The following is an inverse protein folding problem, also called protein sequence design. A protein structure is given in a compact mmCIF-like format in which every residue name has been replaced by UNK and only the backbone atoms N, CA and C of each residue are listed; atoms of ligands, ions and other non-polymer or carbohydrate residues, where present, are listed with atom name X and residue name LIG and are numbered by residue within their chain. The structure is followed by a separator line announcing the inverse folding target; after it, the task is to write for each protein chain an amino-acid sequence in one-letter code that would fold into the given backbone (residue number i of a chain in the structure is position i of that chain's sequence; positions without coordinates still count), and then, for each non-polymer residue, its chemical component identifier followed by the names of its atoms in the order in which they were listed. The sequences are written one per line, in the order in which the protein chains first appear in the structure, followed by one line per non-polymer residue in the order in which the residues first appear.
data_IF_423933640233
#
_entry.id   IF_423933640233
#
_cell.length_a   1.000
_cell.length_b   1.000
_cell.length_c   1.000
_cell.angle_alpha   90.00
_cell.angle_beta   90.00
_cell.angle_gamma   90.00
#
_symmetry.space_group_name_H-M   'P 1'
#
loop_
_entity.id
_entity.type
_entity.pdbx_description
1 polymer ?
#
# COMPACT_ATOMS: atom_id res chain seq x y z
N UNK A 1 8.44 -11.42 -8.46
CA UNK A 1 9.13 -11.17 -7.24
C UNK A 1 10.18 -12.04 -6.88
N UNK A 2 11.41 -11.75 -5.84
CA UNK A 2 12.59 -12.76 -5.80
C UNK A 2 11.81 -12.82 -4.30
N UNK A 3 11.72 -14.17 -3.69
CA UNK A 3 11.46 -14.33 -2.52
C UNK A 3 12.23 -14.90 -1.27
N UNK A 4 13.25 -14.97 -1.87
CA UNK A 4 14.49 -14.77 -0.67
C UNK A 4 14.94 -13.21 -0.32
N UNK A 5 14.29 -12.22 -0.90
CA UNK A 5 13.88 -10.90 -0.53
C UNK A 5 12.62 -10.10 0.38
N UNK A 6 12.12 -11.49 0.47
CA UNK A 6 10.80 -11.25 1.78
C UNK A 6 10.46 -11.84 2.69
N UNK A 7 10.49 -11.26 3.94
CA UNK A 7 9.70 -12.22 4.79
C UNK A 7 8.77 -11.41 5.42
N UNK A 8 8.18 -12.27 6.22
CA UNK A 8 6.52 -12.51 7.00
C UNK A 8 6.53 -12.99 8.30
N UNK A 9 5.99 -11.98 9.21
CA UNK A 9 5.71 -11.95 10.56
C UNK A 9 4.38 -12.11 10.87
N UNK A 10 3.50 -13.52 11.10
CA UNK A 10 2.05 -13.64 11.04
C UNK A 10 2.10 -12.90 12.43
N UNK A 11 2.51 -13.05 13.58
CA UNK A 11 1.87 -12.92 14.68
C UNK A 11 3.32 -12.09 15.50
N UNK A 12 3.48 -10.83 14.69
CA UNK A 12 4.26 -10.28 16.18
C UNK A 12 4.00 -9.80 17.43
N UNK A 13 2.69 -9.94 18.04
CA UNK A 13 2.40 -9.98 19.61
C UNK A 13 2.36 -8.81 19.98
N UNK A 14 2.06 -8.11 21.11
CA UNK A 14 2.13 -6.84 21.84
C UNK A 14 3.17 -5.98 21.47
N UNK A 15 4.48 -6.41 21.50
CA UNK A 15 5.46 -5.85 20.85
C UNK A 15 5.39 -5.19 19.52
N UNK A 16 4.78 -5.11 18.87
CA UNK A 16 4.74 -5.28 17.26
C UNK A 16 5.26 -3.82 16.77
N UNK A 17 4.67 -3.02 17.48
CA UNK A 17 5.79 -1.60 17.05
C UNK A 17 6.93 -1.65 17.05
N UNK A 18 7.73 -2.55 17.80
CA UNK A 18 9.32 -3.22 18.15
C UNK A 18 9.75 -3.68 17.02
N UNK A 19 8.94 -4.79 16.47
CA UNK A 19 9.04 -5.39 15.60
C UNK A 19 9.07 -4.72 14.23
N UNK A 20 7.88 -3.91 13.81
CA UNK A 20 7.92 -2.91 12.76
C UNK A 20 8.97 -2.14 12.69
N UNK A 21 9.36 -1.18 13.97
CA UNK A 21 10.63 -0.55 13.74
C UNK A 21 11.96 -1.60 13.28
N UNK A 22 12.49 -2.74 13.92
CA UNK A 22 13.66 -3.68 13.67
C UNK A 22 13.54 -3.68 12.09
N UNK A 23 12.20 -3.98 11.35
CA UNK A 23 11.90 -4.43 9.91
C UNK A 23 12.21 -3.69 9.00
N UNK A 24 12.15 -1.98 9.69
CA UNK A 24 12.13 -0.57 8.44
C UNK A 24 13.97 -0.53 8.59
N UNK A 25 14.71 -1.05 9.70
CA UNK A 25 16.09 -0.91 9.28
C UNK A 25 16.82 -2.01 8.41
N UNK A 26 16.09 -2.84 8.28
CA UNK A 26 16.70 -4.04 7.38
C UNK A 26 15.44 -4.18 5.44
N UNK A 27 14.51 -3.39 5.90
CA UNK A 27 13.99 -3.56 4.17
C UNK A 27 13.31 -2.45 3.70
N UNK A 28 13.45 -2.15 2.89
CA UNK A 28 13.10 -1.15 2.14
C UNK A 28 10.82 -1.18 1.98
N UNK A 29 10.87 -1.48 2.21
CA UNK A 29 9.25 -1.82 2.14
C UNK A 29 8.85 -2.70 3.08
N UNK A 30 8.14 -1.82 4.00
CA UNK A 30 7.13 -2.42 5.81
C UNK A 30 6.12 -2.62 5.22
N UNK A 31 5.13 -3.37 4.88
CA UNK A 31 3.81 -3.53 5.20
C UNK A 31 3.42 -4.16 6.71
N UNK A 32 2.51 -3.35 6.91
CA UNK A 32 2.29 -3.59 8.61
C UNK A 32 0.47 -3.96 8.39
N UNK A 33 -0.29 -5.05 8.77
CA UNK A 33 -1.18 -4.76 9.52
C UNK A 33 -1.88 -4.01 10.75
N UNK A 34 -2.84 -2.36 11.10
CA UNK A 34 -3.10 -2.47 12.22
C UNK A 34 -3.53 -3.29 12.94
N UNK A 35 -3.03 -3.61 14.37
CA UNK A 35 -3.30 -4.02 15.34
C UNK A 35 -5.16 -4.30 15.99
N UNK A 36 -5.46 -2.82 15.46
CA UNK A 36 -6.73 -2.38 16.18
C UNK A 36 -6.45 -0.81 15.88
N UNK A 37 -6.84 -0.12 16.90
CA UNK A 37 -6.54 1.59 17.37
C UNK A 37 -4.93 1.83 17.69
N UNK A 38 -4.67 2.74 17.02
CA UNK A 38 -2.90 2.98 17.59
C UNK A 38 -2.61 4.45 17.31
N UNK A 39 -2.14 4.23 18.80
CA UNK A 39 -1.95 5.62 19.33
C UNK A 39 -0.98 6.32 18.57
N UNK A 40 -1.46 7.87 18.01
CA UNK A 40 -0.97 8.70 17.66
C UNK A 40 1.07 9.05 17.54
N UNK A 41 1.50 8.95 18.81
CA UNK A 41 2.70 8.58 19.48
C UNK A 41 3.62 7.35 18.71
N UNK A 42 2.71 6.29 18.78
CA UNK A 42 3.38 5.17 18.14
C UNK A 42 3.63 5.21 16.48
N UNK A 43 2.68 5.91 15.73
CA UNK A 43 2.45 6.25 14.54
C UNK A 43 3.58 6.94 13.94
N UNK A 44 3.71 7.96 14.45
CA UNK A 44 4.99 9.19 14.31
C UNK A 44 6.12 8.81 14.41
N UNK A 45 6.03 7.78 15.80
CA UNK A 45 7.73 7.58 16.03
C UNK A 45 8.19 6.20 14.66
N UNK A 46 7.23 5.73 14.02
CA UNK A 46 7.28 4.51 12.97
C UNK A 46 7.49 5.14 11.73
N UNK A 47 7.02 6.31 11.90
CA UNK A 47 6.83 7.35 10.61
C UNK A 47 8.35 7.81 10.55
N UNK A 48 8.92 8.70 11.72
CA UNK A 48 10.23 8.79 11.69
C UNK A 48 11.22 8.39 11.35
N UNK A 49 11.02 6.94 11.95
CA UNK A 49 12.01 5.64 11.70
C UNK A 49 12.13 5.70 10.26
N UNK A 50 11.17 5.50 9.66
CA UNK A 50 10.69 4.65 8.25
C UNK A 50 11.87 5.91 7.29
N UNK A 51 11.54 7.13 7.78
CA UNK A 51 11.97 8.43 6.95
C UNK A 51 13.16 8.34 7.52
N UNK A 52 14.01 8.13 8.21
CA UNK A 52 15.26 7.88 8.71
C UNK A 52 16.10 7.01 7.96
N UNK A 53 15.52 5.82 7.87
CA UNK A 53 16.09 4.66 6.68
C UNK A 53 15.47 4.46 5.57
N UNK A 54 15.17 5.92 4.85
CA UNK A 54 14.24 5.83 3.86
C UNK A 54 13.67 4.13 3.26
N UNK A 55 13.43 4.07 4.00
CA UNK A 55 12.32 2.87 3.95
C UNK A 55 10.65 3.53 3.71
N UNK A 56 9.89 2.83 2.90
CA UNK A 56 8.57 2.97 3.23
C UNK A 56 7.68 1.74 3.77
N UNK A 57 6.72 2.67 5.28
CA UNK A 57 5.96 2.36 5.87
C UNK A 57 4.37 2.05 5.13
N UNK A 58 4.19 1.08 4.98
CA UNK A 58 2.60 0.70 4.00
C UNK A 58 1.66 0.22 5.23
N UNK A 59 1.06 0.87 5.87
CA UNK A 59 -0.33 0.22 7.48
C UNK A 59 -1.78 0.05 6.17
N UNK A 60 -1.83 -1.11 6.64
CA UNK A 60 -3.54 -1.83 5.98
C UNK A 60 -3.99 -1.62 7.18
N UNK A 61 -5.51 -0.85 6.70
CA UNK A 61 -6.47 -0.45 7.77
C UNK A 61 -6.24 1.17 8.66
N UNK A 62 -6.64 1.15 9.17
CA UNK A 62 -6.85 2.81 9.83
C UNK A 62 -5.49 2.76 10.78
N UNK A 63 -4.57 3.67 9.86
CA UNK A 63 -3.72 4.45 10.75
C UNK A 63 -3.64 5.95 10.42
N UNK A 64 -3.31 6.47 12.05
CA UNK A 64 -3.02 8.13 12.10
C UNK A 64 -2.10 8.49 11.39
N UNK A 65 -2.49 9.88 10.97
CA UNK A 65 -1.75 11.00 10.32
C UNK A 65 -0.53 10.43 8.94
N UNK A 66 -1.57 9.69 8.13
CA UNK A 66 -0.48 9.42 7.15
C UNK A 66 -0.18 10.11 6.06
N UNK A 67 0.76 10.13 5.09
CA UNK A 67 1.21 11.27 4.10
C UNK A 67 0.35 10.73 2.35
N UNK A 68 0.41 9.54 2.54
CA UNK A 68 -0.56 9.19 1.40
C UNK A 68 -1.71 8.13 1.47
N UNK A 69 -2.77 7.66 0.76
CA UNK A 69 -3.50 7.00 1.62
C UNK A 69 -3.95 6.71 -0.13
N UNK A 70 -3.72 5.42 -0.30
CA UNK A 70 -4.29 4.09 -1.36
C UNK A 70 -5.68 3.84 -1.24
N UNK A 71 -6.56 4.13 -1.93
CA UNK A 71 -7.73 3.50 -2.01
C UNK A 71 -8.32 2.55 -3.33
N UNK A 72 -8.29 1.30 -3.34
CA UNK A 72 -8.99 0.36 -4.31
C UNK A 72 -10.19 0.67 -4.42
N UNK A 73 -11.12 0.32 -5.14
CA UNK A 73 -12.65 0.57 -5.53
C UNK A 73 -12.63 -0.25 -6.62
N UNK A 74 -14.19 -0.31 -7.25
CA UNK A 74 -14.69 -0.37 -8.51
C UNK A 74 -13.69 -2.22 -8.93
N UNK A 75 -13.72 -3.47 -8.61
CA UNK A 75 -13.50 -4.68 -9.06
C UNK A 75 -14.41 -5.10 -10.05
N UNK A 76 -13.96 -5.08 -11.26
CA UNK A 76 -14.02 -6.02 -12.29
C UNK A 76 -13.17 -7.09 -12.09
N UNK A 77 -13.87 -8.27 -12.43
CA UNK A 77 -13.72 -9.35 -13.18
C UNK A 77 -13.71 -9.43 -14.24
N UNK A 78 -12.71 -10.06 -14.94
CA UNK A 78 -12.63 -10.75 -16.52
C UNK A 78 -12.11 -12.51 -17.18
N UNK A 79 -13.21 -12.85 -17.94
CA UNK A 79 -12.61 -13.95 -17.68
C UNK A 79 -13.34 -15.03 -18.39
N UNK A 80 -14.82 -14.62 -17.28
CA UNK A 80 -15.83 -15.58 -17.36
C UNK A 80 -16.71 -14.85 -18.50
N UNK A 81 -17.28 -15.41 -19.47
CA UNK A 81 -18.71 -14.90 -20.54
C UNK A 81 -19.21 -16.04 -20.28
N UNK A 82 -20.06 -15.60 -20.51
CA UNK A 82 -21.74 -16.53 -20.63
C UNK A 82 -21.79 -17.79 -19.44
N UNK A 83 -20.86 -17.28 -18.04
CA UNK A 83 -21.50 -18.32 -16.82
C UNK A 83 -20.29 -19.46 -17.47
N UNK A 84 -19.72 -19.45 -18.04
CA UNK A 84 -18.56 -20.55 -18.28
C UNK A 84 -17.26 -19.68 -18.46
N UNK A 85 -16.31 -20.14 -17.46
CA UNK A 85 -14.54 -19.89 -18.07
C UNK A 85 -13.72 -19.87 -16.71
N UNK A 86 -12.32 -19.02 -16.80
CA UNK A 86 -11.63 -19.18 -15.78
C UNK A 86 -11.29 -17.65 -15.54
N UNK A 87 -11.62 -17.05 -14.79
CA UNK A 87 -11.00 -15.62 -13.86
C UNK A 87 -9.45 -15.70 -14.71
N UNK A 88 -9.27 -15.01 -15.74
CA UNK A 88 -8.40 -14.18 -16.06
C UNK A 88 -7.19 -13.06 -15.73
N UNK A 89 -8.43 -11.99 -15.14
CA UNK A 89 -7.85 -10.62 -14.47
C UNK A 89 -9.07 -10.48 -14.11
N UNK A 90 -8.29 -9.10 -12.97
CA UNK A 90 -9.33 -8.21 -12.18
C UNK A 90 -8.41 -6.64 -12.36
N UNK A 91 -9.46 -6.40 -12.89
CA UNK A 91 -9.09 -4.53 -12.76
C UNK A 91 -9.63 -4.26 -11.51
N UNK A 92 -9.23 -3.01 -11.04
CA UNK A 92 -9.64 -1.95 -9.87
C UNK A 92 -8.71 -0.89 -10.41
N UNK A 93 -9.81 0.33 -9.62
CA UNK A 93 -9.39 1.62 -9.62
C UNK A 93 -8.19 1.97 -8.37
N UNK A 94 -7.58 2.63 -8.18
CA UNK A 94 -6.51 2.78 -7.26
C UNK A 94 -6.79 4.40 -7.39
N UNK A 95 -7.20 5.33 -5.84
CA UNK A 95 -7.49 6.39 -5.91
C UNK A 95 -5.98 6.63 -4.89
N UNK A 96 -5.40 7.18 -5.28
CA UNK A 96 -4.40 8.21 -4.60
C UNK A 96 -4.72 9.28 -3.39
N UNK A 97 -4.64 9.64 -2.30
CA UNK A 97 -5.00 10.99 -1.70
C UNK A 97 -3.94 11.21 -0.61
N UNK A 98 -3.09 12.17 -0.73
CA UNK A 98 -1.85 12.57 0.54
C UNK A 98 -1.88 14.18 0.66
N UNK A 99 -1.12 14.83 0.99
CA UNK A 99 -0.98 16.20 1.72
C UNK A 99 -0.10 16.93 0.83
N UNK A 100 -0.06 18.49 0.81
CA UNK A 100 0.51 19.30 0.08
C UNK A 100 0.56 19.09 -1.53
N UNK A 101 1.44 18.71 -2.15
CA UNK A 101 1.59 18.16 -3.37
C UNK A 101 0.34 17.32 -4.17
N UNK A 102 0.39 16.33 -3.02
CA UNK A 102 -0.07 15.30 -3.28
C UNK A 102 -1.75 15.72 -3.21
N UNK A 103 -2.54 16.48 -2.90
CA UNK A 103 -3.44 17.06 -2.15
C UNK A 103 -4.70 16.74 -3.40
N UNK A 104 -4.53 16.79 -4.45
CA UNK A 104 -5.01 16.81 -5.72
C UNK A 104 -5.15 14.96 -5.49
N UNK A 105 -6.49 14.42 -6.10
CA UNK A 105 -6.41 13.01 -6.14
C UNK A 105 -6.23 12.37 -7.60
N UNK A 106 -5.70 11.31 -7.60
CA UNK A 106 -5.12 11.21 -8.25
C UNK A 106 -5.70 9.39 -8.71
N UNK A 107 -6.01 8.97 -9.99
CA UNK A 107 -6.77 7.33 -10.00
C UNK A 107 -6.05 7.15 -11.39
N UNK A 108 -5.51 5.58 -11.25
CA UNK A 108 -5.12 5.07 -11.91
C UNK A 108 -5.63 3.79 -12.06
N UNK A 109 -5.71 2.78 -13.37
CA UNK A 109 -6.42 1.64 -13.10
C UNK A 109 -5.20 0.81 -13.09
N UNK A 110 -5.41 -0.27 -12.26
CA UNK A 110 -4.81 -1.26 -12.43
C UNK A 110 -5.56 -2.77 -12.50
N UNK A 111 -4.49 -4.09 -13.45
CA UNK A 111 -4.91 -5.29 -13.71
C UNK A 111 -3.91 -5.96 -12.62
N UNK A 112 -4.79 -7.12 -11.86
CA UNK A 112 -4.48 -7.95 -11.56
C UNK A 112 -4.72 -9.56 -11.57
N UNK A 113 -3.61 -10.30 -12.19
CA UNK A 113 -2.80 -10.35 -12.77
C UNK A 113 -2.03 -9.14 -13.79
N UNK A 114 -1.00 -8.51 -13.72
CA UNK A 114 -0.96 -7.86 -15.33
C UNK A 114 -0.98 -8.83 -16.24
N UNK A 115 -1.25 -8.77 -17.33
CA UNK A 115 -1.01 -9.07 -19.02
C UNK A 115 0.63 -8.99 -18.88
N UNK A 116 1.09 -10.22 -19.04
CA UNK A 116 2.76 -9.74 -19.81
C UNK A 116 4.08 -8.90 -19.13
N UNK A 117 4.08 -8.67 -17.50
CA UNK A 117 5.01 -8.00 -17.11
C UNK A 117 5.00 -6.60 -17.33
N UNK A 118 4.26 -5.72 -18.26
CA UNK A 118 4.54 -4.48 -18.13
C UNK A 118 3.58 -3.69 -17.77
N UNK A 119 3.41 -3.02 -16.65
CA UNK A 119 3.36 -1.77 -16.49
C UNK A 119 2.81 -0.93 -17.54
N UNK A 120 1.32 -0.70 -17.85
CA UNK A 120 1.43 0.28 -18.49
C UNK A 120 1.18 1.49 -17.81
N UNK A 121 2.27 2.50 -18.16
CA UNK A 121 2.77 3.74 -17.85
C UNK A 121 1.48 4.31 -17.35
N UNK A 122 1.44 4.59 -15.71
CA UNK A 122 0.25 5.13 -15.17
C UNK A 122 -0.41 6.54 -15.92
N UNK A 123 -1.53 6.36 -16.77
CA UNK A 123 -1.84 7.42 -17.46
C UNK A 123 -2.20 8.67 -16.39
N UNK A 124 -1.09 9.02 -16.57
CA UNK A 124 -1.01 10.32 -15.52
C UNK A 124 0.69 10.23 -14.79
N UNK A 125 1.06 11.45 -15.40
CA UNK A 125 2.82 11.42 -14.85
C UNK A 125 2.65 11.57 -13.08
N UNK A 126 3.22 10.46 -13.03
CA UNK A 126 3.68 10.89 -11.16
C UNK A 126 4.85 11.40 -11.75
N UNK A 127 5.23 12.56 -11.55
CA UNK A 127 6.28 13.25 -11.31
C UNK A 127 6.63 12.66 -9.88
N UNK A 128 8.44 12.22 -9.76
CA UNK A 128 8.83 12.68 -8.38
C UNK A 128 8.65 14.31 -8.43
N UNK A 129 8.06 14.77 -7.55
CA UNK A 129 8.31 16.45 -6.70
C UNK A 129 9.52 15.53 -5.96
N UNK A 130 10.83 16.37 -6.30
CA UNK A 130 11.83 16.19 -5.18
C UNK A 130 11.98 16.33 -4.28
N UNK A 131 12.55 15.25 -3.63
CA UNK A 131 12.14 15.94 -1.92
C UNK A 131 12.40 14.41 -1.40
N UNK A 132 12.67 14.12 -0.44
CA UNK A 132 13.05 12.57 0.38
C UNK A 132 11.97 12.61 1.09
N UNK A 133 11.23 11.68 0.56
CA UNK A 133 9.69 11.02 0.64
C UNK A 133 10.11 9.98 1.36
N UNK A 134 9.85 9.74 3.05
CA UNK A 134 9.73 8.61 3.46
C UNK A 134 8.15 8.62 4.18
N UNK A 135 7.15 7.93 3.07
CA UNK A 135 5.99 7.88 2.76
C UNK A 135 5.53 6.57 3.28
N UNK A 136 4.46 7.14 4.21
CA UNK A 136 3.86 6.42 4.92
C UNK A 136 2.30 5.82 3.91
N UNK A 137 1.76 5.05 3.97
CA UNK A 137 0.76 4.38 2.57
C UNK A 137 -0.03 3.80 3.77
N UNK A 138 -1.36 4.73 3.77
CA UNK A 138 -2.66 3.79 4.00
C UNK A 138 -3.15 3.10 3.00
N UNK A 139 -3.24 1.74 2.81
CA UNK A 139 -4.13 1.51 2.17
C UNK A 139 -5.29 0.38 2.60
N UNK A 140 -6.58 1.28 1.88
CA UNK A 140 -7.98 0.74 2.56
C UNK A 140 -8.75 -0.29 1.39
N UNK A 141 -8.61 -1.19 1.68
CA UNK A 141 -9.95 -1.81 0.80
C UNK A 141 -11.32 -1.77 0.91
N UNK A 142 -12.17 -1.47 0.07
CA UNK A 142 -13.66 -1.25 0.14
C UNK A 142 -13.89 -2.93 -0.38
N UNK A 143 -14.54 -3.77 1.35
CA UNK A 143 -15.57 -4.86 0.75
C UNK A 143 -16.33 -4.31 0.88
N UNK A 144 -16.90 -4.32 -0.74
CA UNK A 144 -18.54 -4.06 -0.56
C UNK A 144 -18.99 -5.57 0.21
N UNK A 145 -19.81 -5.92 1.08
CA UNK A 145 -20.06 -6.88 1.77
C UNK A 145 -21.50 -7.19 0.11
N UNK A 146 -21.46 -8.36 -0.66
CA UNK A 146 -22.47 -8.26 -1.45
C UNK A 146 -23.33 -9.58 -0.41
#
# INVERSE_FOLDING_TARGET
MALDRLAFVPNPGPDWPTVVAALLDGFDIVVAGAPGTIAPSIASRLAARARQRGAVLMPYGAWPAVDLTLDASDPAWHGIETGRGRLRGRQLTVTARGRGAASAPRLTHLWLPQPSGILPPPSGELRPAGGEIATVHHLRVHEEAG
#
